data_IF_639146640297
#
_entry.id   IF_639146640297
#
_cell.length_a   1.000
_cell.length_b   1.000
_cell.length_c   1.000
_cell.angle_alpha   90.00
_cell.angle_beta   90.00
_cell.angle_gamma   90.00
#
_symmetry.space_group_name_H-M   'P 1'
#
loop_
_entity.id
_entity.type
_entity.pdbx_description
1 polymer ?
#
# COMPACT_ATOMS: atom_id res chain seq x y z
N UNK A 1 2.61 28.20 7.92
CA UNK A 1 2.01 27.55 9.70
C UNK A 1 2.01 26.28 9.09
N UNK A 2 2.83 25.33 9.64
CA UNK A 2 3.87 24.20 9.35
C UNK A 2 2.63 23.27 10.69
N UNK A 3 1.53 22.70 10.05
CA UNK A 3 0.95 21.58 10.63
C UNK A 3 1.12 20.57 9.97
N UNK A 4 2.29 19.97 10.31
CA UNK A 4 2.17 18.51 10.68
C UNK A 4 1.56 17.31 10.88
N UNK A 5 1.65 17.12 9.23
CA UNK A 5 1.32 15.85 9.01
C UNK A 5 1.50 14.45 9.22
N UNK A 6 0.29 14.17 10.65
CA UNK A 6 0.34 12.98 11.36
C UNK A 6 0.44 11.81 9.94
N UNK A 7 1.60 11.24 9.63
CA UNK A 7 2.21 10.46 9.09
C UNK A 7 1.03 8.82 9.86
N UNK A 8 0.14 8.88 9.82
CA UNK A 8 -0.84 7.30 10.13
C UNK A 8 -0.08 6.39 9.09
N UNK A 9 1.24 5.89 10.06
CA UNK A 9 1.59 4.74 9.63
C UNK A 9 0.66 3.68 10.14
N UNK A 10 0.75 2.43 9.23
CA UNK A 10 0.19 1.07 10.30
C UNK A 10 1.19 0.13 9.24
N UNK A 11 1.21 -1.06 9.42
CA UNK A 11 2.12 -2.50 9.37
C UNK A 11 0.71 -3.49 9.05
N UNK A 12 0.67 -3.71 7.82
CA UNK A 12 -0.02 -5.24 7.33
C UNK A 12 1.29 -6.47 6.97
N UNK A 13 0.46 -7.68 7.61
CA UNK A 13 1.15 -8.78 7.02
C UNK A 13 0.68 -9.20 5.44
N UNK A 14 1.73 -9.08 4.46
CA UNK A 14 1.34 -9.72 2.89
C UNK A 14 2.08 -10.37 2.95
N UNK A 15 2.09 -11.17 2.16
CA UNK A 15 3.26 -12.57 1.65
C UNK A 15 4.17 -13.18 2.55
N UNK A 16 3.82 -12.62 4.12
CA UNK A 16 4.44 -13.58 5.21
C UNK A 16 5.22 -12.51 5.72
N UNK A 17 5.71 -11.06 4.62
CA UNK A 17 6.62 -10.08 5.23
C UNK A 17 5.63 -9.11 5.79
N UNK A 18 6.51 -8.15 6.57
CA UNK A 18 5.82 -6.96 7.15
C UNK A 18 5.89 -5.93 5.81
N UNK A 19 4.69 -5.07 5.50
CA UNK A 19 5.08 -4.04 5.07
C UNK A 19 4.22 -2.87 5.28
N UNK A 20 4.90 -1.74 5.60
CA UNK A 20 4.74 -0.74 6.14
C UNK A 20 3.63 0.34 4.81
N UNK A 21 2.46 0.36 5.77
CA UNK A 21 1.19 1.49 5.07
C UNK A 21 1.27 2.65 5.62
N UNK A 22 1.65 3.93 4.50
CA UNK A 22 1.46 5.07 4.88
C UNK A 22 0.23 5.34 4.55
N UNK A 23 -0.79 6.01 5.39
CA UNK A 23 -2.18 6.12 5.19
C UNK A 23 -1.78 7.99 4.45
N UNK A 24 -1.96 8.17 3.25
CA UNK A 24 -1.70 9.44 3.05
C UNK A 24 -3.40 9.98 3.25
N UNK A 25 -3.79 11.25 3.54
CA UNK A 25 -5.24 11.67 3.29
C UNK A 25 -6.42 10.61 3.58
N UNK A 26 -6.15 9.60 4.06
CA UNK A 26 -6.76 8.14 4.38
C UNK A 26 -6.83 7.97 5.83
N UNK A 27 -7.25 7.07 6.37
CA UNK A 27 -7.36 6.22 7.37
C UNK A 27 -7.67 4.49 7.44
N UNK A 28 -7.45 3.96 8.55
CA UNK A 28 -7.46 2.44 8.83
C UNK A 28 -8.55 1.89 8.28
N UNK A 29 -9.53 2.56 8.23
CA UNK A 29 -10.48 1.75 7.67
C UNK A 29 -10.47 1.31 5.98
N UNK A 30 -9.57 2.26 4.83
CA UNK A 30 -8.78 1.24 4.19
C UNK A 30 -8.28 -0.09 3.91
N UNK A 31 -7.84 0.02 5.33
CA UNK A 31 -6.69 -1.28 5.14
C UNK A 31 -7.45 -2.53 4.82
N UNK A 32 -8.31 -3.23 4.95
CA UNK A 32 -9.45 -3.87 4.70
C UNK A 32 -9.71 -3.96 3.11
N UNK A 33 -9.59 -2.87 2.21
CA UNK A 33 -9.84 -2.51 0.54
C UNK A 33 -8.67 -2.93 0.21
N UNK A 34 -7.08 -2.22 0.71
CA UNK A 34 -5.94 -2.63 0.54
C UNK A 34 -5.68 -4.01 0.45
N UNK A 35 -6.60 -4.70 1.42
CA UNK A 35 -6.13 -6.16 1.29
C UNK A 35 -6.98 -6.69 0.41
N UNK A 36 -8.30 -6.20 -0.01
CA UNK A 36 -8.72 -7.06 -1.05
C UNK A 36 -8.31 -6.88 -2.15
N UNK A 37 -7.59 -5.56 -2.54
CA UNK A 37 -6.88 -5.06 -3.61
C UNK A 37 -5.63 -5.89 -3.80
N UNK A 38 -4.76 -5.84 -2.97
CA UNK A 38 -3.71 -6.60 -3.09
C UNK A 38 -4.07 -8.27 -3.19
N UNK A 39 -5.33 -9.05 -2.87
CA UNK A 39 -5.20 -10.20 -2.95
C UNK A 39 -6.21 -10.35 -4.09
N UNK A 40 -6.46 -9.13 -5.13
CA UNK A 40 -7.76 -9.41 -6.77
C UNK A 40 -6.69 -8.92 -7.52
N UNK A 41 -5.40 -8.37 -7.30
CA UNK A 41 -4.88 -7.81 -8.68
C UNK A 41 -3.51 -8.77 -8.49
N UNK A 42 -3.82 -9.97 -8.85
CA UNK A 42 -2.62 -10.70 -8.81
C UNK A 42 -1.60 -10.43 -10.06
N UNK A 43 -2.21 -9.84 -11.51
CA UNK A 43 -1.47 -9.68 -12.80
C UNK A 43 -0.28 -8.42 -12.05
N UNK A 44 -0.96 -8.15 -11.28
CA UNK A 44 -0.15 -6.37 -11.01
C UNK A 44 0.77 -6.72 -10.09
N UNK A 45 1.06 -7.52 -8.78
CA UNK A 45 1.49 -8.69 -8.34
C UNK A 45 2.06 -9.32 -8.73
N UNK A 46 2.00 -9.89 -9.36
CA UNK A 46 2.73 -10.87 -10.53
C UNK A 46 3.99 -10.41 -11.16
N UNK A 47 3.77 -9.25 -11.41
CA UNK A 47 4.96 -8.44 -11.98
C UNK A 47 5.82 -7.78 -11.14
N UNK A 48 5.40 -7.49 -10.32
CA UNK A 48 6.13 -7.54 -8.50
C UNK A 48 6.86 -8.84 -8.65
N UNK A 49 7.75 -8.46 -9.50
CA UNK A 49 9.54 -9.81 -9.18
C UNK A 49 10.02 -10.06 -8.06
N UNK A 50 10.19 -8.79 -6.79
CA UNK A 50 10.60 -8.63 -5.68
C UNK A 50 9.80 -8.16 -4.59
N UNK A 51 10.24 -8.53 -3.07
CA UNK A 51 9.22 -8.21 -2.12
C UNK A 51 8.85 -6.67 -2.06
N UNK A 52 7.62 -7.00 -1.23
CA UNK A 52 7.04 -5.42 -0.97
C UNK A 52 7.11 -4.73 0.09
N UNK A 53 8.03 -3.54 -0.26
CA UNK A 53 8.91 -2.96 0.52
C UNK A 53 7.94 -2.03 1.61
N UNK A 54 7.02 -1.28 0.43
CA UNK A 54 6.29 0.14 0.88
C UNK A 54 4.92 0.28 0.46
N UNK A 55 3.80 0.30 1.20
CA UNK A 55 2.43 1.06 0.28
C UNK A 55 2.47 2.42 0.66
N UNK A 56 1.71 3.47 -0.10
CA UNK A 56 1.41 4.23 0.11
C UNK A 56 -0.18 4.27 0.07
N UNK A 57 -1.39 4.22 0.86
CA UNK A 57 -2.42 4.20 0.51
C UNK A 57 -3.36 5.69 0.75
N UNK A 58 -4.18 5.78 -0.20
CA UNK A 58 -5.17 6.70 -0.57
C UNK A 58 -6.81 6.64 -0.10
N UNK A 59 -7.25 7.06 -0.59
CA UNK A 59 -8.56 6.81 -0.44
C UNK A 59 -9.63 6.13 -1.48
N UNK A 60 -8.28 6.10 -2.61
CA UNK A 60 -9.21 5.40 -3.92
C UNK A 60 -8.19 4.58 -4.94
N UNK A 61 -6.95 5.01 -4.61
CA UNK A 61 -5.91 3.57 -5.10
C UNK A 61 -4.75 3.72 -3.83
N UNK A 62 -3.77 2.52 -4.04
CA UNK A 62 -2.70 2.54 -3.33
C UNK A 62 -1.48 2.69 -4.47
N UNK A 63 -0.28 2.88 -3.87
CA UNK A 63 1.22 2.88 -4.78
C UNK A 63 1.74 1.86 -3.91
N UNK A 64 2.57 0.97 -4.61
CA UNK A 64 3.05 -0.32 -4.28
C UNK A 64 4.80 -0.06 -4.52
N UNK A 65 5.46 -0.37 -3.45
CA UNK A 65 6.90 -0.15 -3.68
C UNK A 65 7.54 -1.03 -3.53
N UNK A 66 8.36 -1.60 -5.01
CA UNK A 66 8.74 -2.51 -4.57
C UNK A 66 10.31 -2.12 -4.07
N UNK A 67 11.19 -3.95 -3.37
CA UNK A 67 12.45 -3.36 -2.92
C UNK A 67 13.39 -2.73 -3.72
N UNK A 68 13.30 -2.99 -5.41
CA UNK A 68 13.87 -2.56 -6.28
C UNK A 68 13.89 -1.06 -6.71
N UNK A 69 12.82 -0.61 -6.22
CA UNK A 69 12.29 0.94 -6.14
C UNK A 69 11.04 1.10 -7.72
N UNK A 70 10.71 0.06 -8.09
CA UNK A 70 9.44 -0.30 -9.19
C UNK A 70 8.43 0.36 -8.42
N UNK A 71 7.09 1.22 -8.55
CA UNK A 71 5.98 1.46 -8.92
C UNK A 71 5.06 1.15 -9.29
N UNK A 72 3.97 0.70 -8.54
CA UNK A 72 2.93 -0.37 -9.18
C UNK A 72 1.79 0.84 -8.70
N UNK A 73 0.55 1.32 -9.46
CA UNK A 73 -0.39 1.85 -8.85
C UNK A 73 -1.73 0.85 -8.97
N UNK A 74 -2.42 0.43 -7.57
CA UNK A 74 -3.41 -0.21 -7.76
C UNK A 74 -4.74 0.06 -7.15
N UNK A 75 -5.90 0.69 -7.89
CA UNK A 75 -6.93 1.28 -7.06
C UNK A 75 -7.72 0.15 -6.50
N UNK A 76 -8.55 0.73 -5.76
CA UNK A 76 -9.54 -0.05 -4.67
C UNK A 76 -10.46 -0.45 -4.56
N UNK A 77 -11.31 0.20 -5.44
CA UNK A 77 -12.57 -0.20 -6.30
C UNK A 77 -12.93 -0.23 -7.83
#
# INVERSE_FOLDING_TARGET
MDRWGDYNKTNILFNQETVNVNLIGTDHKQIPSLLHALKTNKLTLGNIQTSLKQVDLYNSEAILYSEQGDKYRVPLF
#
